data_IF_120426583023
#
_entry.id   IF_120426583023
#
_cell.length_a   1.000
_cell.length_b   1.000
_cell.length_c   1.000
_cell.angle_alpha   90.00
_cell.angle_beta   90.00
_cell.angle_gamma   90.00
#
_symmetry.space_group_name_H-M   'P 1'
#
loop_
_entity.id
_entity.type
_entity.pdbx_description
1 polymer ?
#
# COMPACT_ATOMS: atom_id res chain seq x y z
N UNK A 1 6.27 17.27 -16.50
CA UNK A 1 5.52 16.94 -15.49
C UNK A 1 6.81 15.69 -15.47
N UNK A 2 7.15 14.95 -14.82
CA UNK A 2 7.80 13.66 -14.53
C UNK A 2 6.69 12.79 -14.84
N UNK A 3 6.97 11.69 -16.12
CA UNK A 3 6.45 9.88 -16.09
C UNK A 3 7.17 9.88 -15.14
N UNK A 4 7.20 9.15 -13.96
CA UNK A 4 7.86 8.28 -13.39
C UNK A 4 7.44 6.94 -13.76
N UNK A 5 7.96 6.30 -14.76
CA UNK A 5 7.43 4.89 -15.41
C UNK A 5 8.81 4.21 -14.36
N UNK A 6 8.46 3.57 -13.63
CA UNK A 6 9.23 2.66 -12.99
C UNK A 6 9.32 1.65 -14.12
N UNK A 7 9.73 1.52 -15.19
CA UNK A 7 10.16 0.86 -16.43
C UNK A 7 11.80 -0.09 -15.61
N UNK A 8 11.33 -1.13 -15.20
CA UNK A 8 12.12 -2.54 -14.50
C UNK A 8 12.68 -2.88 -15.48
N UNK A 9 13.62 -2.06 -16.98
CA UNK A 9 14.83 -2.38 -17.82
C UNK A 9 15.70 -2.02 -16.94
N UNK A 10 16.84 -2.96 -16.73
CA UNK A 10 18.36 -3.14 -16.43
C UNK A 10 18.16 -4.69 -16.56
N UNK A 11 19.01 -4.39 -18.14
CA UNK A 11 19.23 -5.99 -18.77
C UNK A 11 20.94 -6.29 -18.31
N UNK A 12 20.77 -7.58 -18.93
CA UNK A 12 22.07 -8.49 -19.58
C UNK A 12 23.06 -9.43 -18.32
N UNK A 13 22.63 -10.86 -18.97
CA UNK A 13 23.34 -11.67 -17.74
C UNK A 13 23.02 -12.76 -17.46
N UNK A 14 22.73 -13.83 -18.72
CA UNK A 14 22.73 -15.40 -18.66
C UNK A 14 21.60 -15.85 -17.52
N UNK A 15 20.42 -16.13 -18.12
CA UNK A 15 19.88 -18.09 -17.42
C UNK A 15 19.73 -17.66 -16.24
N UNK A 16 18.17 -17.24 -15.84
CA UNK A 16 17.34 -17.80 -14.85
C UNK A 16 15.86 -18.14 -15.35
N UNK A 17 14.70 -18.59 -14.70
CA UNK A 17 14.11 -19.19 -15.22
C UNK A 17 12.83 -18.10 -15.58
N UNK A 18 12.30 -18.53 -16.65
CA UNK A 18 10.80 -17.77 -17.09
C UNK A 18 9.81 -17.71 -16.71
N UNK A 19 9.72 -17.31 -15.32
CA UNK A 19 8.08 -16.70 -14.42
C UNK A 19 8.23 -15.04 -14.45
N UNK A 20 7.72 -13.95 -15.28
CA UNK A 20 7.32 -12.82 -15.14
C UNK A 20 7.41 -11.88 -16.44
N UNK A 21 7.82 -12.62 -17.28
CA UNK A 21 7.68 -11.93 -18.84
C UNK A 21 6.33 -11.51 -19.29
N UNK A 22 5.72 -10.22 -19.13
CA UNK A 22 4.52 -10.04 -19.69
C UNK A 22 3.55 -8.85 -18.45
N UNK A 23 3.93 -9.02 -17.17
CA UNK A 23 3.17 -7.92 -16.25
C UNK A 23 3.71 -6.77 -15.96
N UNK A 24 2.93 -5.62 -16.71
CA UNK A 24 3.00 -4.46 -16.79
C UNK A 24 2.67 -3.89 -15.08
N UNK A 25 3.27 -2.79 -14.65
CA UNK A 25 2.75 -2.33 -13.42
C UNK A 25 2.94 -1.11 -13.51
N UNK A 26 2.32 0.03 -13.09
CA UNK A 26 1.77 1.52 -13.28
C UNK A 26 1.88 1.77 -11.82
N UNK A 27 2.11 3.10 -11.48
CA UNK A 27 1.98 3.70 -10.48
C UNK A 27 1.50 5.01 -10.33
N UNK A 28 0.54 5.85 -10.06
CA UNK A 28 0.14 6.96 -11.21
C UNK A 28 -0.06 7.61 -9.27
N UNK A 29 0.88 8.84 -8.90
CA UNK A 29 0.58 9.77 -7.99
C UNK A 29 -0.66 10.48 -7.58
N UNK A 30 -1.62 10.26 -7.17
CA UNK A 30 -3.17 10.57 -7.03
C UNK A 30 -3.03 12.12 -6.10
N UNK A 31 -4.22 13.48 -6.62
CA UNK A 31 -4.24 14.26 -5.22
C UNK A 31 -4.52 13.87 -3.75
N UNK A 32 -4.09 14.01 -3.01
CA UNK A 32 -4.40 13.42 -1.57
C UNK A 32 -6.02 13.43 -0.87
N UNK A 33 -6.19 12.53 -0.30
CA UNK A 33 -7.76 12.25 -0.09
C UNK A 33 -7.83 13.25 1.38
N UNK A 34 -8.82 14.13 1.46
CA UNK A 34 -8.88 14.53 2.79
C UNK A 34 -10.16 14.14 3.15
N UNK A 35 -9.78 12.95 4.91
CA UNK A 35 -10.98 12.45 5.28
C UNK A 35 -12.43 13.76 5.96
N UNK A 36 -13.19 14.12 5.45
CA UNK A 36 -14.42 15.36 5.72
C UNK A 36 -14.79 14.89 7.42
N UNK A 37 -14.45 13.74 7.85
CA UNK A 37 -14.64 13.39 9.48
C UNK A 37 -14.06 13.97 10.33
N UNK A 38 -12.52 13.92 9.96
CA UNK A 38 -11.74 14.64 10.96
C UNK A 38 -10.79 15.63 10.44
N UNK A 39 -10.75 15.98 9.28
CA UNK A 39 -9.99 16.72 7.88
C UNK A 39 -8.41 16.15 7.88
N UNK A 40 -7.99 14.65 8.25
CA UNK A 40 -7.20 14.01 8.02
C UNK A 40 -6.32 14.10 6.52
N UNK A 41 -5.55 14.24 6.12
CA UNK A 41 -5.11 13.77 4.76
C UNK A 41 -4.39 12.60 5.07
N UNK A 42 -4.49 11.95 3.45
CA UNK A 42 -4.12 11.03 2.84
C UNK A 42 -3.48 10.97 1.52
N UNK A 43 -2.15 10.88 1.59
CA UNK A 43 -1.56 10.43 -0.54
C UNK A 43 -2.25 9.33 -0.33
N UNK A 44 -2.44 9.56 -1.86
CA UNK A 44 -3.67 8.68 -2.47
C UNK A 44 -2.53 8.07 -3.84
N UNK A 45 -2.50 7.03 -4.16
CA UNK A 45 -1.92 6.74 -5.92
C UNK A 45 -2.82 5.72 -6.00
N UNK A 46 -2.69 5.34 -7.68
CA UNK A 46 -3.49 4.43 -8.40
C UNK A 46 -2.49 3.64 -8.86
N UNK A 47 -2.58 2.50 -8.72
CA UNK A 47 -1.69 1.24 -9.00
C UNK A 47 -2.56 0.34 -9.77
N UNK A 48 -2.04 0.07 -11.24
CA UNK A 48 -2.39 -0.36 -12.30
C UNK A 48 -1.59 -1.62 -13.01
N UNK A 49 -1.82 -3.13 -12.71
CA UNK A 49 -1.63 -4.20 -12.95
C UNK A 49 -1.93 -4.54 -14.38
N UNK A 50 -0.85 -4.77 -15.17
CA UNK A 50 -1.99 -5.83 -16.03
C UNK A 50 -1.19 -6.93 -16.61
N UNK A 51 -1.80 -7.71 -16.81
CA UNK A 51 -1.45 -9.41 -17.12
C UNK A 51 -1.09 -9.66 -18.33
N UNK A 52 -0.28 -10.79 -19.00
CA UNK A 52 0.04 -11.30 -20.13
C UNK A 52 -1.41 -11.21 -21.38
N UNK A 53 -2.43 -11.86 -20.88
CA UNK A 53 -4.03 -11.66 -20.92
C UNK A 53 -4.57 -11.07 -21.67
N UNK A 54 -3.85 -9.33 -21.35
CA UNK A 54 -4.28 -8.10 -21.41
C UNK A 54 -5.19 -7.79 -20.02
N UNK A 55 -5.66 -8.52 -19.42
CA UNK A 55 -6.39 -8.32 -18.08
C UNK A 55 -5.68 -6.86 -17.36
N UNK A 56 -6.70 -6.07 -17.11
CA UNK A 56 -5.68 -5.00 -16.04
C UNK A 56 -6.72 -4.65 -14.87
N UNK A 57 -6.24 -4.89 -13.64
CA UNK A 57 -6.65 -4.49 -12.63
C UNK A 57 -6.17 -3.08 -11.71
N UNK A 58 -6.83 -2.00 -11.49
CA UNK A 58 -6.88 -1.04 -11.01
C UNK A 58 -7.65 -0.45 -9.67
N UNK A 59 -6.23 -0.13 -8.48
CA UNK A 59 -6.75 -0.13 -7.42
C UNK A 59 -6.54 1.46 -7.04
N UNK A 60 -7.05 2.32 -6.39
CA UNK A 60 -6.83 3.56 -5.66
C UNK A 60 -6.54 2.90 -4.02
N UNK A 61 -5.24 3.64 -3.43
CA UNK A 61 -4.89 2.98 -1.97
C UNK A 61 -4.04 4.61 -1.80
N UNK A 62 -4.41 4.06 -0.15
CA UNK A 62 -3.85 5.47 0.87
C UNK A 62 -2.34 4.76 1.14
N UNK A 63 -1.25 5.88 1.29
CA UNK A 63 0.30 5.60 1.15
C UNK A 63 0.50 5.29 2.39
N UNK A 64 -0.63 5.77 3.49
CA UNK A 64 -0.47 6.02 5.16
C UNK A 64 -1.47 4.90 5.40
N UNK A 65 -1.36 4.59 6.67
CA UNK A 65 -2.39 3.87 7.37
C UNK A 65 -3.24 4.80 7.96
N UNK A 66 -4.65 4.13 8.03
CA UNK A 66 -5.76 4.84 8.20
C UNK A 66 -5.32 5.31 9.27
N UNK A 67 -5.67 6.69 10.57
CA UNK A 67 -5.61 6.95 11.67
C UNK A 67 -6.84 7.87 11.71
N UNK A 68 -7.86 7.31 11.51
CA UNK A 68 -9.10 8.44 12.33
C UNK A 68 -9.68 7.57 13.68
N UNK A 69 -9.74 8.81 14.37
CA UNK A 69 -10.39 8.11 15.87
C UNK A 69 -11.87 8.19 16.45
N UNK A 70 -11.58 6.68 16.21
CA UNK A 70 -13.10 5.94 16.00
C UNK A 70 -12.89 4.51 17.62
N UNK A 71 -14.17 4.55 17.87
CA UNK A 71 -14.48 4.10 19.35
C UNK A 71 -13.81 2.90 19.38
N UNK A 72 -12.86 2.83 20.42
CA UNK A 72 -12.13 1.38 20.18
C UNK A 72 -10.76 1.08 19.74
N UNK A 73 -10.48 2.52 18.83
CA UNK A 73 -9.66 2.33 18.33
C UNK A 73 -8.29 2.77 19.06
N UNK A 74 -6.97 1.96 19.19
CA UNK A 74 -5.72 2.55 20.04
C UNK A 74 -4.41 3.25 19.07
N UNK A 75 -3.50 3.57 20.18
CA UNK A 75 -2.43 3.86 18.78
C UNK A 75 -1.16 2.67 19.70
N UNK A 76 -0.33 2.13 19.03
CA UNK A 76 0.40 1.08 18.96
C UNK A 76 1.13 1.77 20.39
N UNK A 77 1.26 1.28 21.97
CA UNK A 77 2.38 1.72 22.87
C UNK A 77 1.51 2.48 23.91
N UNK A 78 0.26 3.33 23.06
CA UNK A 78 -0.10 4.57 24.02
C UNK A 78 0.11 5.93 23.86
N UNK A 79 1.56 5.47 22.62
CA UNK A 79 2.13 7.15 22.38
C UNK A 79 1.84 7.05 21.17
N UNK A 80 1.18 8.77 21.00
CA UNK A 80 0.95 9.43 20.03
C UNK A 80 1.82 9.61 19.16
N UNK A 81 3.11 9.48 19.07
CA UNK A 81 4.01 9.52 17.96
C UNK A 81 3.95 8.55 17.18
N UNK A 82 3.64 7.22 17.49
CA UNK A 82 3.16 6.08 17.27
C UNK A 82 2.12 6.14 15.97
N UNK A 83 1.10 7.17 16.40
CA UNK A 83 -0.25 7.41 15.65
C UNK A 83 0.26 8.49 14.48
N UNK A 84 0.67 8.78 14.17
CA UNK A 84 1.80 9.55 12.94
C UNK A 84 2.46 8.90 12.40
N UNK A 85 2.88 8.02 12.62
CA UNK A 85 4.18 7.07 11.91
C UNK A 85 3.24 5.56 11.63
N UNK A 86 2.42 4.87 12.40
CA UNK A 86 2.16 4.02 11.84
C UNK A 86 0.39 3.87 11.82
N UNK A 87 -0.39 4.86 12.25
CA UNK A 87 -2.11 5.10 12.19
C UNK A 87 -2.29 4.89 13.61
N UNK A 88 -3.87 4.09 13.73
CA UNK A 88 -4.34 3.33 14.77
C UNK A 88 -4.87 2.02 14.34
N UNK A 89 -4.66 1.19 15.32
CA UNK A 89 -4.94 -0.45 15.78
C UNK A 89 -6.81 -0.28 15.65
N UNK A 90 -7.25 -0.71 14.92
CA UNK A 90 -8.70 -0.99 15.19
C UNK A 90 -8.99 -2.71 15.46
N UNK A 91 -10.01 -2.78 16.46
CA UNK A 91 -10.86 -4.05 16.28
C UNK A 91 -11.97 -4.37 15.23
N UNK A 92 -12.11 -5.22 15.02
CA UNK A 92 -12.85 -5.71 13.64
C UNK A 92 -13.62 -5.30 13.72
N UNK A 93 -14.92 -5.25 14.48
CA UNK A 93 -16.15 -4.32 14.06
C UNK A 93 -15.76 -3.11 14.07
N UNK A 94 -14.65 -2.22 14.80
CA UNK A 94 -14.41 -0.93 14.53
C UNK A 94 -13.84 -0.63 13.07
N UNK A 95 -12.79 -1.75 12.24
CA UNK A 95 -11.95 -1.32 11.57
C UNK A 95 -13.63 -1.33 10.35
N UNK A 96 -14.25 -2.30 10.07
CA UNK A 96 -15.78 -2.34 9.58
C UNK A 96 -16.52 -0.88 8.91
N UNK A 97 -16.43 -0.16 9.91
CA UNK A 97 -17.09 0.99 9.95
C UNK A 97 -15.99 2.13 9.98
N UNK A 98 -14.99 2.35 9.86
CA UNK A 98 -13.77 2.91 10.47
C UNK A 98 -12.97 3.48 8.64
N UNK A 99 -13.73 2.93 7.53
CA UNK A 99 -13.70 3.09 6.78
C UNK A 99 -14.77 4.68 6.03
N UNK A 100 -13.45 5.74 5.31
CA UNK A 100 -14.53 6.80 5.02
C UNK A 100 -15.61 6.59 3.58
N UNK A 101 -16.57 7.09 3.70
CA UNK A 101 -17.52 7.06 2.28
C UNK A 101 -16.41 6.68 0.85
N UNK A 102 -16.55 5.93 0.28
CA UNK A 102 -15.90 5.54 -1.22
C UNK A 102 -15.05 4.76 -0.71
N UNK A 103 -14.59 4.18 0.27
CA UNK A 103 -12.80 3.61 0.89
C UNK A 103 -13.86 2.37 1.53
N UNK A 104 -12.99 1.36 1.24
CA UNK A 104 -13.34 0.30 1.70
C UNK A 104 -12.15 -0.46 2.74
N UNK A 105 -12.12 -1.98 3.56
CA UNK A 105 -10.94 -2.44 4.05
C UNK A 105 -10.88 -3.15 2.85
N UNK A 106 -9.20 -3.77 2.31
CA UNK A 106 -8.73 -4.27 1.65
C UNK A 106 -9.76 -5.93 1.60
N UNK A 107 -10.11 -6.44 0.79
CA UNK A 107 -10.16 -8.10 0.94
C UNK A 107 -8.96 -9.03 0.74
N UNK A 108 -8.49 -10.07 0.43
CA UNK A 108 -7.26 -11.05 0.58
C UNK A 108 -6.68 -10.65 -0.80
N UNK A 109 -7.53 -10.81 -1.79
CA UNK A 109 -7.34 -10.02 -3.15
C UNK A 109 -6.96 -8.90 -3.58
N UNK A 110 -7.47 -7.92 -3.24
CA UNK A 110 -6.90 -6.48 -3.36
C UNK A 110 -5.45 -6.75 -2.63
N UNK A 111 -5.18 -7.36 -1.89
CA UNK A 111 -3.69 -7.20 -0.61
C UNK A 111 -2.98 -8.39 -2.09
N UNK A 112 -2.86 -9.12 -2.66
CA UNK A 112 -2.82 -10.05 -3.36
C UNK A 112 -2.12 -9.15 -4.85
N UNK A 113 -3.21 -9.09 -5.11
CA UNK A 113 -3.34 -7.86 -6.53
C UNK A 113 -2.11 -6.73 -6.49
N UNK A 114 -2.08 -6.09 -4.98
CA UNK A 114 -1.29 -4.81 -4.48
C UNK A 114 0.65 -5.84 -4.39
N UNK A 115 0.02 -7.08 -3.50
CA UNK A 115 1.45 -7.28 -3.80
C UNK A 115 1.97 -7.86 -5.12
N UNK A 116 1.08 -8.35 -5.96
CA UNK A 116 1.75 -8.43 -7.52
C UNK A 116 2.14 -7.26 -8.14
N UNK A 117 2.12 -6.16 -8.10
CA UNK A 117 2.15 -5.08 -8.41
C UNK A 117 3.69 -4.59 -7.97
N UNK A 118 4.19 -5.14 -6.27
CA UNK A 118 5.04 -4.66 -5.81
C UNK A 118 6.22 -6.19 -6.41
N UNK A 119 6.03 -6.91 -7.05
CA UNK A 119 6.68 -8.31 -7.87
C UNK A 119 6.40 -9.48 -6.91
N UNK A 120 5.43 -9.27 -5.71
CA UNK A 120 5.01 -10.59 -5.11
C UNK A 120 5.09 -9.96 -3.41
N UNK A 121 4.93 -11.02 -2.82
CA UNK A 121 4.98 -10.67 -1.35
C UNK A 121 6.04 -10.57 -0.74
N UNK A 122 7.40 -10.82 -0.84
CA UNK A 122 8.39 -10.42 -0.19
C UNK A 122 8.81 -8.89 -0.55
N UNK A 123 9.04 -8.62 -2.04
CA UNK A 123 8.73 -7.71 -2.21
C UNK A 123 7.96 -6.25 -1.53
N UNK A 124 6.91 -6.58 -1.61
CA UNK A 124 5.58 -5.84 -1.08
C UNK A 124 5.84 -5.52 0.39
N UNK A 125 6.34 -6.62 1.17
CA UNK A 125 6.47 -6.38 2.63
C UNK A 125 7.79 -5.47 3.01
N UNK A 126 8.78 -5.23 1.46
CA UNK A 126 9.67 -4.82 1.94
C UNK A 126 9.22 -2.69 1.65
N UNK A 127 8.48 -2.92 0.61
CA UNK A 127 8.30 -1.28 0.01
C UNK A 127 6.98 -1.20 0.63
N UNK A 128 6.31 -2.04 1.39
CA UNK A 128 4.93 -0.99 1.98
C UNK A 128 4.89 -0.78 3.74
N UNK A 129 6.32 -1.50 4.21
CA UNK A 129 6.63 -1.25 5.46
C UNK A 129 6.58 0.47 5.58
N UNK A 130 6.09 0.65 6.91
CA UNK A 130 6.49 2.29 7.71
C UNK A 130 7.95 1.83 7.62
N UNK A 131 8.12 3.32 7.47
CA UNK A 131 9.98 3.67 7.60
C UNK A 131 10.25 4.02 9.33
N UNK A 132 10.57 3.30 10.25
CA UNK A 132 10.91 3.54 11.55
C UNK A 132 12.20 2.19 12.09
N UNK A 133 12.50 2.96 13.24
CA UNK A 133 13.58 2.35 13.71
C UNK A 133 12.66 1.02 14.29
N UNK A 134 11.19 0.96 14.75
CA UNK A 134 11.04 0.04 15.49
C UNK A 134 10.83 -1.63 14.27
N UNK A 135 11.50 -1.59 13.01
CA UNK A 135 11.88 -2.28 12.61
C UNK A 135 12.83 -2.80 11.82
N UNK A 136 13.73 -2.72 13.19
CA UNK A 136 14.89 -3.23 12.79
C UNK A 136 15.38 -4.71 12.84
N UNK A 137 16.05 -4.87 10.94
CA UNK A 137 16.52 -6.32 10.74
C UNK A 137 17.54 -6.70 11.71
N UNK A 138 17.17 -7.51 12.63
CA UNK A 138 17.65 -8.51 13.63
C UNK A 138 19.10 -8.81 12.58
N UNK A 139 20.32 -8.66 12.27
CA UNK A 139 21.01 -9.20 11.62
C UNK A 139 20.73 -8.77 10.44
N UNK A 140 21.85 -7.90 10.07
CA UNK A 140 22.89 -7.79 8.70
C UNK A 140 24.44 -7.81 9.09
#
# INVERSE_FOLDING_TARGET
MKKSIILGLLGAGLGWPLYGQGILRETEEEAPYTDPRDGQKYATVRYTTTFPDQTSHTFRWMTQNLSYDAAGSVVYGGDPENGEVYGRLYVWATAMEACPAGWRLPTDEDWYQLAFHFGGLCSAGLALKADSPLWVREHQ
#
